data_IF_966847085411
#
_entry.id   IF_966847085411
#
_cell.length_a   1.000
_cell.length_b   1.000
_cell.length_c   1.000
_cell.angle_alpha   90.00
_cell.angle_beta   90.00
_cell.angle_gamma   90.00
#
_symmetry.space_group_name_H-M   'P 1'
#
loop_
_entity.id
_entity.type
_entity.pdbx_description
1 polymer ?
#
# COMPACT_ATOMS: atom_id res chain seq x y z
N UNK A 1 36.17 16.60 -53.67
CA UNK A 1 36.08 16.83 -52.24
C UNK A 1 34.94 17.48 -51.51
N UNK A 2 34.67 16.62 -50.57
CA UNK A 2 33.35 16.92 -49.91
C UNK A 2 33.76 18.21 -49.10
N UNK A 3 33.92 19.36 -48.98
CA UNK A 3 33.87 20.63 -48.16
C UNK A 3 33.81 19.82 -46.58
N UNK A 4 34.62 20.57 -45.60
CA UNK A 4 34.23 20.05 -44.15
C UNK A 4 32.79 20.50 -43.63
N UNK A 5 31.97 21.84 -43.93
CA UNK A 5 31.25 22.11 -43.39
C UNK A 5 29.55 21.07 -43.47
N UNK A 6 29.90 20.71 -45.19
CA UNK A 6 29.01 19.38 -45.17
C UNK A 6 28.81 18.08 -44.25
N UNK A 7 30.20 17.44 -43.95
CA UNK A 7 30.61 16.84 -43.12
C UNK A 7 30.06 16.98 -41.82
N UNK A 8 30.61 18.32 -41.24
CA UNK A 8 29.85 18.27 -39.73
C UNK A 8 28.55 18.19 -39.49
N UNK A 9 27.99 19.25 -40.73
CA UNK A 9 26.44 18.88 -40.41
C UNK A 9 25.60 17.20 -40.55
N UNK A 10 26.41 16.61 -41.54
CA UNK A 10 25.75 15.35 -42.05
C UNK A 10 26.15 14.84 -40.34
N UNK A 11 27.04 14.62 -39.94
CA UNK A 11 27.37 14.04 -38.65
C UNK A 11 26.78 14.55 -37.33
N UNK A 12 26.15 15.53 -37.61
CA UNK A 12 25.05 15.92 -36.32
C UNK A 12 23.61 15.80 -36.41
N UNK A 13 23.37 15.63 -37.71
CA UNK A 13 22.12 15.16 -38.14
C UNK A 13 22.12 13.58 -38.26
N UNK A 14 23.21 12.75 -38.49
CA UNK A 14 22.74 11.21 -38.44
C UNK A 14 23.58 11.17 -36.44
N UNK A 15 24.03 11.71 -36.01
CA UNK A 15 24.24 11.36 -34.32
C UNK A 15 23.25 12.03 -33.67
N UNK A 16 22.14 12.86 -33.85
CA UNK A 16 21.06 12.89 -33.67
C UNK A 16 20.06 12.01 -33.33
N UNK A 17 19.57 11.40 -35.21
CA UNK A 17 18.69 10.96 -35.28
C UNK A 17 19.03 9.11 -34.31
N UNK A 18 20.60 9.10 -34.47
CA UNK A 18 20.57 7.79 -33.60
C UNK A 18 20.35 7.99 -31.92
N UNK A 19 20.50 9.02 -31.58
CA UNK A 19 20.59 9.30 -30.16
C UNK A 19 19.06 8.70 -29.88
N UNK A 20 17.97 9.40 -30.55
CA UNK A 20 16.33 9.75 -30.57
C UNK A 20 16.13 8.24 -30.85
N UNK A 21 16.58 7.40 -31.89
CA UNK A 21 16.32 6.16 -31.90
C UNK A 21 16.84 5.27 -30.72
N UNK A 22 18.05 5.26 -29.98
CA UNK A 22 18.40 4.43 -29.18
C UNK A 22 17.57 4.54 -28.00
N UNK A 23 17.25 5.86 -27.83
CA UNK A 23 16.50 6.36 -26.37
C UNK A 23 15.08 5.58 -26.23
N UNK A 24 14.40 5.49 -27.75
CA UNK A 24 13.06 5.40 -27.84
C UNK A 24 12.99 3.76 -27.99
N UNK A 25 13.92 2.49 -28.81
CA UNK A 25 14.14 1.39 -27.84
C UNK A 25 14.61 1.22 -26.49
N UNK A 26 15.33 2.13 -25.86
CA UNK A 26 15.33 1.46 -24.68
C UNK A 26 14.56 2.08 -23.72
N UNK A 27 13.40 2.95 -23.99
CA UNK A 27 12.26 3.06 -23.32
C UNK A 27 11.19 1.88 -23.37
N UNK A 28 11.45 1.34 -24.86
CA UNK A 28 10.25 0.69 -25.47
C UNK A 28 10.78 -0.74 -24.39
N UNK A 29 11.74 -0.72 -24.33
CA UNK A 29 12.57 -2.30 -24.01
C UNK A 29 12.46 -2.61 -22.59
N UNK A 30 12.83 -1.31 -22.05
CA UNK A 30 13.70 -1.30 -20.79
C UNK A 30 12.60 -0.04 -19.42
N UNK A 31 11.35 0.40 -20.05
CA UNK A 31 10.77 1.13 -19.27
C UNK A 31 9.91 0.72 -18.61
N UNK A 32 9.13 -0.77 -18.75
CA UNK A 32 8.48 -1.23 -18.08
C UNK A 32 9.35 -1.80 -16.62
N UNK A 33 8.88 -0.58 -15.19
CA UNK A 33 9.39 -1.50 -14.24
C UNK A 33 8.66 -2.28 -13.78
N UNK A 34 8.84 -3.29 -13.43
CA UNK A 34 7.71 -4.34 -12.62
C UNK A 34 7.40 -3.37 -11.25
N UNK A 35 6.07 -2.84 -11.05
CA UNK A 35 5.64 -2.71 -9.67
C UNK A 35 5.60 -4.42 -9.08
N UNK A 36 6.66 -3.98 -7.86
CA UNK A 36 7.08 -4.91 -6.69
C UNK A 36 5.94 -5.43 -5.74
N UNK A 37 4.58 -4.48 -6.43
CA UNK A 37 3.02 -5.11 -5.68
C UNK A 37 2.59 -6.20 -6.54
N UNK A 38 2.58 -7.09 -5.42
CA UNK A 38 2.20 -8.47 -5.75
C UNK A 38 0.37 -8.01 -6.24
N UNK A 39 -0.37 -8.77 -7.11
CA UNK A 39 -1.86 -8.14 -7.72
C UNK A 39 -2.51 -8.90 -6.41
N UNK A 40 -3.58 -8.04 -5.71
CA UNK A 40 -4.24 -8.68 -4.52
C UNK A 40 -5.45 -8.95 -5.58
N UNK A 41 -6.03 -9.93 -5.97
CA UNK A 41 -6.91 -10.33 -6.97
C UNK A 41 -8.33 -10.14 -6.66
N UNK A 42 -8.23 -10.42 -4.99
CA UNK A 42 -9.35 -10.36 -4.13
C UNK A 42 -9.80 -9.06 -3.85
N UNK A 43 -9.15 -7.95 -3.69
CA UNK A 43 -9.33 -6.85 -3.70
C UNK A 43 -9.22 -5.46 -5.06
N UNK A 44 -9.14 -6.20 -6.12
CA UNK A 44 -9.41 -5.76 -7.23
C UNK A 44 -11.17 -5.18 -7.57
N UNK A 45 -11.36 -3.47 -8.08
CA UNK A 45 -12.53 -3.01 -8.63
C UNK A 45 -13.67 -3.56 -8.62
N UNK A 46 -13.52 -4.55 -9.66
CA UNK A 46 -14.26 -5.18 -10.36
C UNK A 46 -14.60 -6.60 -10.20
N UNK A 47 -13.81 -7.18 -8.77
CA UNK A 47 -14.37 -8.54 -7.99
C UNK A 47 -15.81 -8.07 -6.89
N UNK A 48 -17.04 -9.11 -7.31
CA UNK A 48 -18.04 -8.74 -6.48
C UNK A 48 -18.01 -9.26 -5.23
N UNK A 49 -18.18 -7.93 -4.67
CA UNK A 49 -18.35 -8.08 -2.66
C UNK A 49 -19.63 -9.30 -2.03
N UNK A 50 -19.60 -9.67 -1.40
CA UNK A 50 -20.37 -10.59 -0.71
C UNK A 50 -21.35 -9.40 0.32
N UNK A 51 -22.39 -9.47 -0.66
CA UNK A 51 -23.76 -8.62 0.45
C UNK A 51 -24.19 -9.05 1.19
N UNK A 52 -24.89 -8.36 2.17
CA UNK A 52 -25.50 -8.64 3.77
C UNK A 52 -25.64 -9.84 3.86
N UNK A 53 -26.09 -10.22 2.67
CA UNK A 53 -27.04 -11.89 2.64
C UNK A 53 -25.92 -13.15 2.63
N UNK A 54 -25.11 -12.76 1.28
CA UNK A 54 -24.00 -13.20 1.62
C UNK A 54 -22.67 -14.29 2.10
N UNK A 55 -23.08 -13.46 3.80
CA UNK A 55 -22.06 -13.22 4.26
C UNK A 55 -22.25 -14.70 5.54
N UNK A 56 -23.81 -15.21 5.41
CA UNK A 56 -23.83 -15.92 6.38
C UNK A 56 -25.36 -16.75 6.23
N UNK A 57 -25.55 -18.20 6.50
CA UNK A 57 -27.08 -19.12 6.34
C UNK A 57 -27.82 -18.05 6.71
N UNK A 58 -29.11 -18.37 6.73
CA UNK A 58 -29.99 -17.26 7.45
C UNK A 58 -29.62 -17.75 8.97
N UNK A 59 -30.09 -18.43 9.43
CA UNK A 59 -30.04 -19.81 10.85
C UNK A 59 -29.11 -18.46 12.00
N UNK A 60 -27.95 -18.46 10.69
CA UNK A 60 -26.52 -17.98 11.86
C UNK A 60 -26.48 -16.38 11.61
N UNK A 61 -27.41 -15.82 10.93
CA UNK A 61 -27.46 -14.32 11.11
C UNK A 61 -27.41 -13.94 12.66
N UNK A 62 -27.19 -12.29 13.49
CA UNK A 62 -27.17 -11.70 14.03
C UNK A 62 -28.76 -11.52 13.80
N UNK A 63 -29.99 -11.89 14.43
CA UNK A 63 -31.45 -10.97 14.20
C UNK A 63 -31.02 -9.38 14.14
N UNK A 64 -31.61 -8.94 13.41
CA UNK A 64 -31.51 -7.17 12.83
C UNK A 64 -32.51 -6.57 14.12
N UNK A 65 -33.21 -7.18 14.72
CA UNK A 65 -34.59 -6.69 15.27
C UNK A 65 -34.22 -7.23 17.16
N UNK A 66 -33.22 -7.60 17.39
CA UNK A 66 -33.10 -8.03 18.66
C UNK A 66 -32.39 -6.64 18.91
N UNK A 67 -33.16 -5.94 20.40
CA UNK A 67 -33.08 -5.02 21.17
C UNK A 67 -32.42 -5.61 22.61
N UNK A 68 -30.76 -5.01 22.99
CA UNK A 68 -30.24 -5.28 24.23
C UNK A 68 -30.84 -4.64 24.86
N UNK A 69 -30.52 -5.97 25.88
CA UNK A 69 -31.42 -5.57 27.78
C UNK A 69 -30.74 -4.15 28.06
N UNK A 70 -31.58 -3.47 28.97
CA UNK A 70 -30.32 -2.16 29.80
C UNK A 70 -28.85 -2.79 30.53
N UNK A 71 -29.09 -4.32 31.13
CA UNK A 71 -27.64 -4.67 31.34
C UNK A 71 -27.07 -4.97 30.55
N UNK A 72 -26.92 -5.82 29.65
CA UNK A 72 -26.03 -5.69 28.06
C UNK A 72 -25.69 -4.52 27.35
N UNK A 73 -26.68 -3.70 27.17
CA UNK A 73 -25.89 -2.22 26.89
C UNK A 73 -24.97 -1.34 27.88
N UNK A 74 -25.13 -1.62 29.41
CA UNK A 74 -24.02 -1.02 30.26
C UNK A 74 -22.51 -1.93 30.18
N UNK A 75 -22.69 -3.04 30.37
CA UNK A 75 -21.83 -3.55 30.17
C UNK A 75 -21.03 -3.46 28.50
N UNK A 76 -21.55 -3.05 27.67
CA UNK A 76 -21.07 -2.63 26.28
C UNK A 76 -20.62 -1.27 26.17
N UNK A 77 -20.72 -0.57 27.14
CA UNK A 77 -20.47 0.96 27.00
C UNK A 77 -19.06 1.09 27.20
N UNK A 78 -18.48 2.01 26.37
CA UNK A 78 -17.23 2.29 26.25
C UNK A 78 -16.31 2.52 27.39
N UNK A 79 -15.40 2.41 27.41
CA UNK A 79 -14.10 2.35 28.69
C UNK A 79 -14.27 3.87 28.45
N UNK A 80 -14.60 4.98 28.24
CA UNK A 80 -14.67 6.19 28.40
C UNK A 80 -13.89 7.34 30.07
N UNK A 81 -13.01 6.42 30.78
CA UNK A 81 -12.25 6.33 31.87
C UNK A 81 -10.60 7.05 30.93
N UNK A 82 -9.53 7.42 31.62
CA UNK A 82 -8.62 7.72 31.46
C UNK A 82 -7.89 6.75 31.23
N UNK A 83 -7.95 6.43 29.88
CA UNK A 83 -6.73 5.34 29.42
C UNK A 83 -5.73 5.35 30.05
N UNK A 84 -5.44 4.02 30.45
CA UNK A 84 -3.72 4.11 30.93
C UNK A 84 -2.86 4.80 29.81
N UNK A 85 -1.94 5.73 30.28
CA UNK A 85 -0.75 6.33 29.71
C UNK A 85 0.08 5.63 29.40
N UNK A 86 1.01 5.35 28.44
CA UNK A 86 2.78 4.68 28.81
C UNK A 86 3.08 5.44 30.18
N UNK A 87 2.56 6.34 31.05
CA UNK A 87 3.27 7.11 31.93
C UNK A 87 2.74 5.55 32.89
N UNK A 88 1.96 4.68 32.91
CA UNK A 88 1.78 3.74 33.64
C UNK A 88 3.12 3.55 33.71
N UNK A 89 3.78 3.90 35.36
CA UNK A 89 4.97 2.60 35.81
C UNK A 89 5.43 1.24 35.40
N UNK A 90 5.10 0.73 34.11
CA UNK A 90 5.38 -1.10 34.15
C UNK A 90 6.66 -1.23 34.75
N UNK A 91 7.22 -0.27 35.72
CA UNK A 91 8.03 -1.27 36.75
C UNK A 91 9.91 -0.74 35.89
N UNK A 92 10.38 0.44 36.44
CA UNK A 92 11.99 0.26 35.96
C UNK A 92 12.49 -0.47 36.50
N UNK A 93 12.77 -1.73 35.57
CA UNK A 93 13.92 -2.56 35.78
C UNK A 93 15.24 -1.93 35.21
N UNK A 94 15.47 -0.82 35.76
CA UNK A 94 17.43 -0.75 35.94
C UNK A 94 18.08 -1.19 36.29
N UNK A 95 18.37 -2.35 35.83
CA UNK A 95 19.33 -3.28 36.60
C UNK A 95 20.67 -3.02 37.06
N UNK A 96 20.96 -3.03 38.32
CA UNK A 96 22.38 -2.05 39.05
C UNK A 96 23.93 -2.61 38.08
N UNK A 97 24.37 -2.20 37.59
CA UNK A 97 25.66 -2.56 37.07
C UNK A 97 26.43 -3.24 38.54
N UNK A 98 26.42 -4.54 38.39
CA UNK A 98 27.23 -5.59 39.23
C UNK A 98 28.53 -5.46 38.73
N UNK A 99 29.49 -4.62 39.82
CA UNK A 99 31.02 -4.62 39.98
C UNK A 99 31.96 -4.06 39.20
N UNK A 100 32.50 -3.42 39.75
CA UNK A 100 34.14 -3.62 39.22
C UNK A 100 35.14 -3.08 40.37
#
# INVERSE_FOLDING_TARGET
>A
MATSKTRTTALTIGGTLLAIGAAAVSVLLFGRRPNGEHTAPDLALDTPRPGPDDRAPEAFRPDPTAIPTAAERDSLRPATGHAPGFAADRGTTVQEPVGA
#
